data_IF_514265431861
#
_entry.id   IF_514265431861
#
_cell.length_a   1.000
_cell.length_b   1.000
_cell.length_c   1.000
_cell.angle_alpha   90.00
_cell.angle_beta   90.00
_cell.angle_gamma   90.00
#
_symmetry.space_group_name_H-M   'P 1'
#
loop_
_entity.id
_entity.type
_entity.pdbx_description
1 polymer ?
#
# COMPACT_ATOMS: atom_id res chain seq x y z
N UNK A 1 11.19 6.01 -10.83
CA UNK A 1 12.21 6.43 -10.16
C UNK A 1 11.21 6.68 -9.03
N UNK A 2 10.20 7.47 -9.04
CA UNK A 2 9.55 8.47 -8.00
C UNK A 2 8.54 7.83 -7.79
N UNK A 3 7.85 6.81 -8.27
CA UNK A 3 6.46 5.66 -8.20
C UNK A 3 6.91 4.84 -7.06
N UNK A 4 8.31 4.53 -8.09
CA UNK A 4 9.08 3.29 -7.25
C UNK A 4 9.46 3.74 -5.72
N UNK A 5 9.79 4.29 -4.89
CA UNK A 5 10.44 4.85 -3.90
C UNK A 5 9.35 5.25 -3.12
N UNK A 6 7.98 6.22 -3.78
CA UNK A 6 6.92 6.30 -2.69
C UNK A 6 6.28 4.62 -2.91
N UNK A 7 5.89 3.93 -3.62
CA UNK A 7 5.38 3.09 -3.20
C UNK A 7 6.02 2.08 -2.15
N UNK A 8 7.65 2.12 -2.05
CA UNK A 8 8.16 1.34 -1.54
C UNK A 8 8.08 1.72 0.10
N UNK A 9 8.61 3.07 0.29
CA UNK A 9 8.37 3.68 1.42
C UNK A 9 6.81 3.03 2.36
N UNK A 10 5.81 3.25 1.11
CA UNK A 10 4.36 2.61 1.60
C UNK A 10 4.10 1.55 2.00
N UNK A 11 5.05 0.72 1.22
CA UNK A 11 4.59 -0.73 1.08
C UNK A 11 5.58 -1.34 2.88
N UNK A 12 6.36 -0.32 3.07
CA UNK A 12 7.44 -0.55 4.50
C UNK A 12 6.71 -0.36 5.70
N UNK A 13 6.07 1.22 5.66
CA UNK A 13 4.76 1.38 6.55
C UNK A 13 3.48 0.67 6.50
N UNK A 14 3.35 -0.06 5.54
CA UNK A 14 2.33 -0.60 5.32
C UNK A 14 2.27 -2.30 6.21
N UNK A 15 3.92 -2.59 6.12
CA UNK A 15 3.70 -4.07 7.20
C UNK A 15 3.98 -4.13 8.42
N UNK A 16 3.83 -2.55 9.19
CA UNK A 16 3.58 -2.26 10.36
C UNK A 16 2.00 -1.53 10.75
N UNK A 17 1.21 -1.02 9.77
CA UNK A 17 0.49 0.14 9.93
C UNK A 17 -0.95 -0.71 9.92
N UNK A 18 -0.87 -1.94 9.04
CA UNK A 18 -1.91 -2.97 8.32
C UNK A 18 -1.84 -3.68 9.72
N UNK A 19 -1.53 -4.35 10.76
CA UNK A 19 -1.31 -5.03 11.40
C UNK A 19 -1.70 -4.15 12.92
N UNK A 20 -1.10 -3.21 12.84
CA UNK A 20 -1.80 -2.70 13.89
C UNK A 20 -2.76 -1.65 14.05
N UNK A 21 -3.34 -1.60 12.93
CA UNK A 21 -4.79 -0.94 12.46
C UNK A 21 -5.52 -2.16 12.60
N UNK A 22 -5.61 -3.57 12.35
CA UNK A 22 -6.48 -4.69 12.39
C UNK A 22 -6.31 -5.11 14.00
N UNK A 23 -5.53 -5.20 15.12
CA UNK A 23 -4.87 -4.88 16.54
C UNK A 23 -6.07 -4.01 16.78
N UNK A 24 -6.03 -3.08 16.69
CA UNK A 24 -6.97 -2.19 16.81
C UNK A 24 -8.32 -2.12 16.41
N UNK A 25 -8.82 -2.56 15.67
CA UNK A 25 -9.84 -3.21 15.16
C UNK A 25 -10.57 -4.68 15.77
N UNK A 26 -9.45 -5.47 17.19
CA UNK A 26 -9.85 -6.75 17.04
C UNK A 26 -10.14 -7.49 16.24
N UNK A 27 -9.44 -7.24 15.16
CA UNK A 27 -8.65 -8.63 14.17
C UNK A 27 -7.85 -9.63 14.46
N UNK A 28 -7.84 -10.21 14.28
CA UNK A 28 -6.73 -11.22 14.92
C UNK A 28 -5.43 -10.91 14.07
N UNK A 29 -4.18 -10.38 14.78
CA UNK A 29 -3.39 -9.85 13.50
C UNK A 29 -2.37 -10.98 12.89
N UNK A 30 -2.57 -12.00 13.78
CA UNK A 30 -2.31 -13.55 12.75
C UNK A 30 -2.87 -14.21 11.99
N UNK A 31 -4.03 -13.23 11.57
CA UNK A 31 -4.90 -13.55 9.82
C UNK A 31 -4.06 -12.60 9.50
N UNK A 32 -4.50 -11.72 9.64
CA UNK A 32 -3.87 -10.57 8.69
C UNK A 32 -2.60 -10.14 7.69
N UNK A 33 -1.82 -11.20 8.90
CA UNK A 33 -0.48 -11.62 8.93
C UNK A 33 0.04 -12.18 7.51
N UNK A 34 -1.35 -12.73 7.20
CA UNK A 34 -0.55 -13.66 5.63
C UNK A 34 -1.10 -13.28 4.91
N UNK A 35 -1.80 -13.53 3.57
CA UNK A 35 -2.15 -13.20 2.37
C UNK A 35 -2.96 -12.21 2.05
N UNK A 36 -3.21 -11.75 3.59
CA UNK A 36 -4.06 -10.03 3.45
C UNK A 36 -3.14 -9.65 3.81
N UNK A 37 -2.17 -9.06 4.23
CA UNK A 37 -0.98 -7.85 4.07
C UNK A 37 -0.49 -7.92 2.63
N UNK A 38 -0.12 -8.88 1.74
CA UNK A 38 0.13 -9.07 0.78
C UNK A 38 -0.72 -8.36 -0.59
N UNK A 39 -1.87 -8.94 -0.23
CA UNK A 39 -2.81 -7.93 -1.19
C UNK A 39 -2.87 -6.71 -0.98
N UNK A 40 -3.35 -6.04 0.76
CA UNK A 40 -3.88 -4.91 0.56
C UNK A 40 -1.95 -4.06 0.13
N UNK A 41 -0.96 -4.24 0.09
CA UNK A 41 0.13 -4.33 -0.08
C UNK A 41 0.12 -4.05 -1.65
N UNK A 42 -0.12 -5.04 -2.54
CA UNK A 42 -0.85 -5.55 -3.68
C UNK A 42 -1.41 -3.70 -4.39
N UNK A 43 -2.38 -4.12 -3.54
CA UNK A 43 -3.97 -2.90 -4.48
C UNK A 43 -3.11 -1.13 -3.77
N UNK A 44 -2.46 -1.12 -2.89
CA UNK A 44 -2.00 -0.02 -2.15
C UNK A 44 -0.77 0.16 -3.51
N UNK A 45 0.34 -0.53 -3.87
CA UNK A 45 0.97 -0.15 -4.59
C UNK A 45 0.22 -0.25 -6.35
N UNK A 46 -0.34 -0.97 -6.45
CA UNK A 46 -1.01 -0.43 -7.92
C UNK A 46 -2.05 1.08 -7.99
N UNK A 47 -2.58 0.83 -6.73
CA UNK A 47 -3.27 3.09 -6.69
C UNK A 47 -2.40 3.76 -6.20
N UNK A 48 -1.26 3.76 -6.30
CA UNK A 48 -0.25 4.58 -5.93
C UNK A 48 0.73 4.73 -7.54
N UNK A 49 0.80 3.74 -8.38
CA UNK A 49 1.33 3.77 -9.54
C UNK A 49 0.58 4.32 -10.69
N UNK A 50 -1.12 4.24 -10.40
CA UNK A 50 -2.06 4.57 -11.69
C UNK A 50 -2.38 5.71 -11.12
N UNK A 51 -2.47 6.45 -9.68
CA UNK A 51 -2.58 7.80 -9.09
C UNK A 51 -1.21 8.62 -9.89
N UNK A 52 0.41 8.08 -9.99
CA UNK A 52 1.35 9.13 -10.54
C UNK A 52 1.06 8.59 -11.69
N UNK A 53 0.77 7.82 -12.69
CA UNK A 53 0.41 7.65 -13.89
C UNK A 53 -0.35 9.02 -14.55
N UNK A 54 -1.49 8.72 -13.67
CA UNK A 54 -2.68 9.80 -14.37
C UNK A 54 -2.07 11.38 -14.05
N UNK A 55 -1.68 11.77 -12.96
CA UNK A 55 -1.19 12.67 -12.86
C UNK A 55 -0.03 12.93 -13.95
N UNK A 56 0.60 12.42 -14.36
CA UNK A 56 1.97 12.48 -15.22
C UNK A 56 0.86 12.74 -16.65
N UNK A 57 -0.34 11.97 -16.74
CA UNK A 57 -0.51 12.10 -18.28
C UNK A 57 -1.86 13.59 -18.22
N UNK A 58 -2.21 13.92 -17.02
CA UNK A 58 -3.06 15.07 -17.14
C UNK A 58 -1.92 16.00 -16.89
N UNK A 59 -0.52 16.02 -16.55
CA UNK A 59 0.73 16.87 -17.08
C UNK A 59 0.69 17.12 -18.18
N UNK A 60 0.86 15.99 -19.31
CA UNK A 60 1.26 16.48 -20.59
C UNK A 60 -0.18 16.41 -21.27
N UNK A 61 -1.33 16.56 -20.72
CA UNK A 61 -1.95 17.21 -21.72
C UNK A 61 -2.48 18.35 -21.46
#
# INVERSE_FOLDING_TARGET
>A
GVAMFCGVSLAALSGTLIPLACWRLKFDPAIAAGPFITTLNDVTCLTIYLAIATLLLKGLT
#
